data_IF_329501879308
#
_entry.id   IF_329501879308
#
_cell.length_a   1.000
_cell.length_b   1.000
_cell.length_c   1.000
_cell.angle_alpha   90.00
_cell.angle_beta   90.00
_cell.angle_gamma   90.00
#
_symmetry.space_group_name_H-M   'P 1'
#
loop_
_entity.id
_entity.type
_entity.pdbx_description
1 polymer ?
#
# COMPACT_ATOMS: atom_id res chain seq x y z
N UNK A 1 -5.37 -0.89 3.72
CA UNK A 1 -4.29 -1.91 4.26
C UNK A 1 -3.14 -1.22 5.06
N UNK A 2 -2.31 -0.37 4.47
CA UNK A 2 -0.92 0.06 5.84
C UNK A 2 -0.92 0.07 7.07
N UNK A 3 -2.03 0.87 7.71
CA UNK A 3 -2.37 1.03 8.97
C UNK A 3 -2.27 0.10 9.94
N UNK A 4 -3.39 -1.10 9.04
CA UNK A 4 -3.55 -2.10 9.48
C UNK A 4 -2.38 -3.08 9.83
N UNK A 5 -1.22 -3.20 8.82
CA UNK A 5 0.21 -3.70 9.13
C UNK A 5 1.45 -2.97 9.84
N UNK A 6 0.97 -1.94 9.83
CA UNK A 6 2.15 -1.20 10.81
C UNK A 6 1.60 -0.48 12.26
N UNK A 7 0.02 -0.83 12.87
CA UNK A 7 -0.84 -0.55 14.17
C UNK A 7 -0.81 -2.00 14.55
N UNK A 8 -1.32 -2.76 13.93
CA UNK A 8 -2.06 -3.56 14.43
C UNK A 8 -1.97 -5.02 13.34
N UNK A 9 -0.78 -5.54 13.77
CA UNK A 9 -0.54 -6.29 12.44
C UNK A 9 -0.48 -7.81 13.60
N UNK A 10 -0.84 -8.16 14.74
CA UNK A 10 -1.27 -9.02 15.45
C UNK A 10 -2.62 -9.18 15.02
N UNK A 11 -3.49 -8.56 14.17
CA UNK A 11 -4.77 -8.90 14.39
C UNK A 11 -5.33 -9.33 13.04
N UNK A 12 -4.17 -9.73 12.08
CA UNK A 12 -4.46 -10.17 10.99
C UNK A 12 -3.56 -11.24 10.10
N UNK A 13 -4.00 -12.50 9.70
CA UNK A 13 -3.20 -13.32 9.20
C UNK A 13 -2.21 -12.99 8.04
N UNK A 14 -3.27 -12.25 6.96
CA UNK A 14 -2.48 -11.69 5.96
C UNK A 14 -3.40 -10.71 5.53
N UNK A 15 -2.94 -9.63 4.59
CA UNK A 15 -3.15 -8.61 3.65
C UNK A 15 -3.22 -8.35 2.40
N UNK A 16 -4.22 -7.84 1.62
CA UNK A 16 -4.25 -7.78 0.42
C UNK A 16 -3.87 -6.29 0.03
N UNK A 17 -3.15 -5.74 -0.35
CA UNK A 17 -2.94 -3.64 -0.27
C UNK A 17 -2.78 -3.61 -1.75
N UNK A 18 -4.00 -3.13 -2.59
CA UNK A 18 -4.23 -2.50 -3.76
C UNK A 18 -4.57 -1.24 -3.59
N UNK A 19 -4.11 -0.76 -4.74
CA UNK A 19 -3.49 0.86 -5.30
C UNK A 19 -3.17 1.37 -4.42
N UNK A 20 -2.01 1.62 -3.33
CA UNK A 20 -2.34 2.07 -1.88
C UNK A 20 -2.07 3.52 -1.51
N UNK A 21 -2.56 4.31 -0.95
CA UNK A 21 -1.78 5.77 -0.57
C UNK A 21 -1.22 5.54 0.74
N UNK A 22 -0.10 4.96 0.77
CA UNK A 22 0.99 4.92 2.04
C UNK A 22 2.02 5.61 2.71
N UNK A 23 2.79 6.95 1.89
CA UNK A 23 3.29 7.59 2.22
C UNK A 23 2.64 8.82 2.97
N UNK A 24 1.77 9.58 3.85
CA UNK A 24 0.89 10.70 3.67
C UNK A 24 2.44 11.58 4.28
N UNK A 25 3.35 11.37 4.14
CA UNK A 25 4.67 12.62 4.03
C UNK A 25 4.88 13.16 2.78
N UNK A 26 4.52 12.97 1.80
CA UNK A 26 4.25 12.91 0.34
C UNK A 26 3.49 12.85 -0.50
N UNK A 27 2.50 12.21 -0.12
CA UNK A 27 1.32 11.79 -1.39
C UNK A 27 0.53 13.20 -1.87
N UNK A 28 0.57 14.26 -1.16
CA UNK A 28 0.41 15.85 -2.10
C UNK A 28 1.14 16.18 -3.10
N UNK A 29 2.52 15.61 -3.15
CA UNK A 29 3.55 15.86 -4.33
C UNK A 29 3.25 15.00 -5.16
N UNK A 30 2.20 13.90 -5.56
CA UNK A 30 2.13 13.05 -6.29
C UNK A 30 0.94 13.01 -7.00
N UNK A 31 0.68 13.05 -8.43
CA UNK A 31 -0.36 13.57 -9.64
C UNK A 31 -1.82 13.43 -8.56
N UNK A 32 -2.83 13.21 -8.28
CA UNK A 32 -4.11 13.68 -7.62
C UNK A 32 -4.06 14.19 -6.37
N UNK A 33 -2.67 13.47 -5.73
CA UNK A 33 -2.32 13.84 -4.26
C UNK A 33 -3.04 15.19 -3.68
N UNK A 34 -2.46 15.92 -4.40
CA UNK A 34 -2.21 17.52 -3.76
C UNK A 34 -4.30 17.61 -3.32
N UNK A 35 -5.32 17.40 -4.10
CA UNK A 35 -6.76 17.12 -4.19
C UNK A 35 -6.97 16.69 -2.80
N UNK A 36 -6.59 15.82 -2.13
CA UNK A 36 -6.74 15.36 -0.76
C UNK A 36 -6.16 15.68 0.52
N UNK A 37 -5.68 17.28 0.32
CA UNK A 37 -5.23 17.98 1.48
C UNK A 37 -6.12 17.87 2.26
N UNK A 38 -7.52 18.13 1.78
CA UNK A 38 -8.57 18.52 2.52
C UNK A 38 -9.18 17.70 3.53
N UNK A 39 -9.00 16.16 2.89
CA UNK A 39 -9.26 15.08 3.66
C UNK A 39 -8.40 14.42 4.64
N UNK A 40 -7.12 14.81 4.29
CA UNK A 40 -6.11 14.12 4.91
C UNK A 40 -4.76 14.87 5.77
N UNK A 41 -5.35 16.21 5.27
CA UNK A 41 -4.32 17.54 6.08
C UNK A 41 -2.90 17.01 5.40
N UNK A 42 -2.73 18.77 5.42
CA UNK A 42 -1.52 19.55 4.59
C UNK A 42 -0.42 18.75 5.46
N UNK A 43 0.80 17.75 4.83
CA UNK A 43 1.42 16.97 5.84
C UNK A 43 3.15 18.57 5.85
N UNK A 44 2.81 19.48 5.28
CA UNK A 44 3.53 20.42 5.20
C UNK A 44 3.48 21.45 6.17
N UNK A 45 1.93 21.32 7.02
CA UNK A 45 1.62 22.22 8.42
C UNK A 45 2.07 21.39 9.45
N UNK A 46 3.01 21.96 10.08
CA UNK A 46 3.48 21.07 11.61
C UNK A 46 2.22 20.69 12.02
N UNK A 47 1.15 21.14 12.74
CA UNK A 47 0.02 20.39 13.23
C UNK A 47 -0.34 19.55 12.81
N UNK A 48 -0.52 19.86 11.33
CA UNK A 48 -1.22 18.39 10.65
C UNK A 48 -0.40 17.43 10.26
N UNK A 49 0.61 17.52 10.46
CA UNK A 49 1.77 16.09 10.24
C UNK A 49 1.94 15.77 11.77
N UNK A 50 1.81 16.14 13.06
CA UNK A 50 2.10 16.12 14.58
C UNK A 50 1.11 14.66 14.47
N UNK A 51 -0.19 15.02 13.87
CA UNK A 51 -0.94 13.76 14.03
C UNK A 51 -1.00 12.81 12.61
N UNK A 52 -0.75 13.15 11.11
CA UNK A 52 -0.84 12.60 9.87
C UNK A 52 0.49 11.15 10.32
N UNK A 53 2.01 11.72 10.92
CA UNK A 53 3.27 10.88 11.28
C UNK A 53 2.47 9.59 12.16
N UNK A 54 1.84 9.97 13.23
CA UNK A 54 1.09 9.23 13.86
C UNK A 54 0.82 7.64 13.30
N UNK A 55 0.25 7.77 12.17
CA UNK A 55 -0.32 6.87 11.44
C UNK A 55 -0.07 6.18 9.96
N UNK A 56 1.11 6.89 9.41
CA UNK A 56 1.34 7.10 7.87
C UNK A 56 2.36 5.75 8.20
N UNK A 57 1.65 4.67 7.15
CA UNK A 57 2.11 3.50 7.48
C UNK A 57 4.05 3.75 6.83
N UNK A 58 4.04 4.35 5.71
CA UNK A 58 5.45 4.05 5.18
C UNK A 58 6.38 4.62 6.45
N UNK A 59 6.21 5.53 7.16
CA UNK A 59 7.23 6.20 8.36
C UNK A 59 6.83 5.10 9.71
N UNK A 60 6.11 4.27 9.83
CA UNK A 60 5.94 3.65 10.66
C UNK A 60 5.99 2.20 10.66
N UNK A 61 6.78 1.93 9.87
CA UNK A 61 7.61 0.32 9.48
C UNK A 61 8.60 0.39 10.51
N UNK A 62 8.18 -0.98 11.23
CA UNK A 62 9.50 -1.52 11.94
C UNK A 62 9.76 -2.58 12.08
N UNK A 63 11.16 -2.83 11.95
CA UNK A 63 12.45 -3.99 11.71
C UNK A 63 11.68 -5.05 13.19
N UNK A 64 11.02 -4.80 14.41
CA UNK A 64 11.00 -5.22 15.62
C UNK A 64 9.62 -6.06 15.48
N UNK A 65 8.80 -5.61 14.88
CA UNK A 65 7.49 -5.66 14.40
C UNK A 65 7.34 -7.35 13.97
N UNK A 66 6.39 -8.04 14.32
CA UNK A 66 6.11 -9.37 13.16
C UNK A 66 4.81 -8.82 12.78
N UNK A 67 4.81 -8.76 11.51
CA UNK A 67 4.64 -8.65 10.27
C UNK A 67 3.44 -9.76 9.86
N UNK A 68 2.12 -9.69 9.65
CA UNK A 68 1.69 -11.13 8.63
C UNK A 68 2.34 -10.64 7.18
N UNK A 69 2.03 -11.43 6.29
CA UNK A 69 2.37 -11.57 4.71
C UNK A 69 1.55 -10.52 4.32
N UNK A 70 2.32 -9.62 3.22
CA UNK A 70 1.07 -8.84 2.67
C UNK A 70 1.27 -8.78 1.34
N UNK A 71 0.72 -9.05 0.29
CA UNK A 71 0.57 -8.42 -1.19
C UNK A 71 0.32 -7.41 -1.59
N UNK A 72 1.27 -6.73 -2.10
CA UNK A 72 0.95 -4.97 -2.37
C UNK A 72 0.39 -5.15 -3.65
N UNK A 73 -0.69 -4.58 -4.68
CA UNK A 73 -0.59 -4.26 -5.97
C UNK A 73 -1.03 -3.02 -6.90
N UNK A 74 -0.34 -2.51 -7.37
CA UNK A 74 -0.82 -1.35 -7.87
C UNK A 74 -0.72 -1.42 -9.76
N UNK A 75 -0.74 -0.09 -10.72
CA UNK A 75 -0.55 -0.14 -11.62
C UNK A 75 0.51 0.68 -12.17
N UNK A 76 1.41 0.32 -12.96
CA UNK A 76 2.40 1.50 -13.77
C UNK A 76 1.66 2.86 -14.19
N UNK A 77 0.31 3.01 -14.88
CA UNK A 77 -0.16 3.78 -15.70
C UNK A 77 -1.52 4.52 -14.54
N UNK A 78 -1.39 4.08 -13.25
CA UNK A 78 -2.54 5.01 -12.38
C UNK A 78 -1.94 6.32 -11.98
N UNK A 79 -2.71 7.26 -12.53
CA UNK A 79 -2.66 8.58 -12.86
C UNK A 79 -3.08 9.40 -11.61
N UNK A 80 -3.98 8.37 -10.61
CA UNK A 80 -4.23 8.90 -9.53
C UNK A 80 -3.79 8.64 -8.35
N UNK A 81 -3.77 7.44 -7.79
CA UNK A 81 -2.79 6.91 -6.90
C UNK A 81 -1.58 6.65 -7.12
N UNK A 82 -0.22 7.47 -7.05
CA UNK A 82 1.22 7.16 -7.78
C UNK A 82 1.63 5.79 -7.28
N UNK A 83 2.07 4.97 -8.07
CA UNK A 83 2.46 3.98 -7.69
C UNK A 83 3.82 3.84 -6.57
N UNK A 84 4.22 5.07 -6.79
CA UNK A 84 5.46 5.16 -5.96
C UNK A 84 5.14 4.76 -4.70
N UNK A 85 3.62 4.67 -3.93
CA UNK A 85 3.86 4.41 -2.53
C UNK A 85 3.95 3.41 -2.41
N UNK A 86 3.41 2.06 -3.37
CA UNK A 86 3.40 0.86 -3.14
C UNK A 86 5.10 0.60 -3.66
N UNK A 87 5.40 0.89 -4.84
CA UNK A 87 6.89 0.24 -4.81
C UNK A 87 7.84 0.61 -3.58
N UNK A 88 7.82 1.87 -3.14
CA UNK A 88 9.03 2.06 -1.83
C UNK A 88 8.54 1.69 -0.42
N UNK A 89 7.34 1.43 -0.59
CA UNK A 89 6.34 0.29 0.83
C UNK A 89 7.17 -0.86 0.32
N UNK A 90 6.81 -1.86 -0.14
CA UNK A 90 7.42 -3.11 -1.03
C UNK A 90 9.45 -2.86 -0.11
N UNK A 91 9.73 -2.06 -1.03
CA UNK A 91 11.40 -1.95 -0.52
C UNK A 91 11.64 -1.53 0.50
N UNK A 92 10.84 -0.85 1.84
CA UNK A 92 11.42 -0.47 2.77
C UNK A 92 11.11 -1.95 3.77
N UNK A 93 9.56 -2.34 3.21
CA UNK A 93 9.24 -3.82 3.76
C UNK A 93 10.77 -4.83 4.01
N UNK A 94 11.04 -4.73 2.83
CA UNK A 94 12.38 -6.04 2.55
C UNK A 94 13.65 -5.27 3.23
N UNK A 95 14.13 -4.26 3.15
CA UNK A 95 15.07 -3.94 3.73
C UNK A 95 14.94 -4.07 5.41
N UNK A 96 13.42 -3.75 5.71
CA UNK A 96 13.63 -4.42 7.58
C UNK A 96 13.26 -6.24 7.62
N UNK A 97 12.88 -6.46 6.35
CA UNK A 97 13.06 -8.12 6.53
C UNK A 97 11.92 -8.98 6.19
N UNK A 98 11.05 -8.00 6.32
CA UNK A 98 9.33 -8.59 6.34
C UNK A 98 9.14 -9.22 4.47
N UNK A 99 8.33 -10.50 5.14
CA UNK A 99 7.73 -10.97 3.80
C UNK A 99 6.52 -9.88 3.54
N UNK A 100 7.48 -9.74 2.21
CA UNK A 100 6.13 -8.70 1.13
C UNK A 100 6.33 -9.82 -0.22
N UNK A 101 5.00 -9.59 -1.10
CA UNK A 101 4.86 -9.93 -2.21
C UNK A 101 4.35 -8.58 -2.77
N UNK A 102 4.54 -8.47 -4.04
CA UNK A 102 4.08 -7.35 -5.07
C UNK A 102 4.01 -7.27 -6.29
N UNK A 103 2.88 -7.07 -6.94
CA UNK A 103 2.59 -7.21 -8.21
C UNK A 103 2.11 -5.61 -8.68
N UNK A 104 2.81 -5.59 -9.57
CA UNK A 104 2.58 -4.11 -10.71
C UNK A 104 2.30 -4.73 -11.65
N UNK A 105 0.58 -4.19 -11.97
CA UNK A 105 0.27 -4.65 -13.76
C UNK A 105 1.14 -3.38 -14.65
N UNK A 106 1.77 -3.63 -16.08
CA UNK A 106 1.81 -2.20 -16.87
C UNK A 106 1.21 -1.68 -17.66
N UNK A 107 -0.10 -2.20 -17.37
CA UNK A 107 -1.41 -1.24 -18.07
C UNK A 107 -2.28 -1.64 -16.95
N UNK A 108 -3.71 -0.49 -17.31
CA UNK A 108 -4.56 -0.02 -16.25
C UNK A 108 -4.54 1.41 -15.76
N UNK A 109 -5.46 2.30 -15.25
CA UNK A 109 -5.23 3.04 -14.64
C UNK A 109 -5.41 2.57 -13.15
N UNK A 110 -6.53 3.55 -12.50
CA UNK A 110 -6.33 3.31 -10.82
C UNK A 110 -6.96 1.95 -10.57
N UNK A 111 -8.15 1.53 -11.57
CA UNK A 111 -8.57 0.14 -11.48
C UNK A 111 -7.66 -1.09 -11.30
N UNK A 112 -6.64 -0.71 -12.14
CA UNK A 112 -4.82 -1.45 -12.40
C UNK A 112 -5.58 -2.83 -13.33
N UNK A 113 -6.60 -2.51 -14.06
CA UNK A 113 -6.69 -3.59 -14.59
C UNK A 113 -7.34 -2.77 -16.46
N UNK A 114 -6.79 -3.39 -17.46
CA UNK A 114 -7.21 -2.58 -18.68
C UNK A 114 -8.55 -3.65 -18.95
N UNK A 115 -8.21 -4.37 -18.97
CA UNK A 115 -9.41 -5.78 -19.39
C UNK A 115 -9.72 -6.87 -18.28
N UNK A 116 -10.79 -7.45 -18.56
CA UNK A 116 -11.54 -8.96 -18.24
C UNK A 116 -10.33 -10.06 -18.27
N UNK A 117 -9.30 -10.10 -18.75
CA UNK A 117 -8.13 -10.96 -18.29
C UNK A 117 -7.46 -10.46 -17.69
N UNK A 118 -6.93 -9.58 -17.38
CA UNK A 118 -6.19 -8.85 -16.62
C UNK A 118 -6.87 -8.56 -14.91
N UNK A 119 -8.06 -8.21 -14.94
CA UNK A 119 -9.12 -8.62 -13.77
C UNK A 119 -9.16 -9.59 -13.50
N UNK A 120 -9.26 -10.67 -14.64
CA UNK A 120 -9.41 -11.92 -13.66
C UNK A 120 -8.61 -12.47 -13.12
N UNK A 121 -7.28 -12.19 -13.97
CA UNK A 121 -5.87 -12.32 -13.31
C UNK A 121 -5.49 -12.05 -11.69
N UNK A 122 -5.78 -10.50 -11.63
CA UNK A 122 -5.53 -9.98 -10.35
C UNK A 122 -6.35 -10.86 -9.00
N UNK A 123 -7.67 -11.06 -9.68
CA UNK A 123 -8.49 -11.69 -8.42
C UNK A 123 -7.98 -12.72 -8.40
N UNK A 124 -7.46 -13.79 -9.09
CA UNK A 124 -6.81 -14.89 -9.22
C UNK A 124 -5.75 -15.01 -8.21
N UNK A 125 -4.74 -14.06 -8.20
CA UNK A 125 -3.32 -13.27 -7.66
C UNK A 125 -3.86 -13.27 -6.65
N UNK A 126 -4.97 -12.50 -5.60
CA UNK A 126 -5.55 -12.11 -4.74
C UNK A 126 -5.30 -13.31 -3.86
N UNK A 127 -6.60 -14.34 -4.38
CA UNK A 127 -7.33 -15.50 -4.18
C UNK A 127 -6.33 -16.17 -3.48
N UNK A 128 -5.56 -16.77 -4.71
CA UNK A 128 -4.17 -18.23 -4.22
C UNK A 128 -3.17 -17.15 -3.05
N UNK A 129 -2.88 -16.20 -3.09
CA UNK A 129 -1.71 -15.67 -2.16
C UNK A 129 -2.97 -15.59 -0.55
N UNK A 130 -4.13 -15.44 -1.07
CA UNK A 130 -5.02 -15.81 0.58
C UNK A 130 -4.98 -17.12 0.63
N UNK A 131 -5.24 -17.87 -0.06
CA UNK A 131 -5.18 -19.64 0.07
C UNK A 131 -4.28 -19.90 0.47
N UNK A 132 -2.89 -19.90 -0.39
CA UNK A 132 -1.73 -20.19 0.27
C UNK A 132 -1.04 -19.69 1.83
N UNK A 133 -1.27 -18.12 2.33
CA UNK A 133 -1.14 -18.20 3.23
C UNK A 133 -1.80 -18.30 4.44
N UNK A 134 -3.37 -18.33 4.40
CA UNK A 134 -4.31 -18.69 5.27
C UNK A 134 -5.00 -20.17 5.18
N UNK A 135 -4.79 -21.12 4.24
CA UNK A 135 -5.45 -22.31 3.62
C UNK A 135 -4.45 -23.19 4.74
N UNK A 136 -5.10 -24.36 5.52
CA UNK A 136 -4.15 -25.21 6.09
C UNK A 136 -3.76 -26.36 5.23
#
# INVERSE_FOLDING_TARGET
MGVMLTRYPELFGALVCSVPLLDMKRFHLLLAGASWVAEYGNPDDPADWEFMSKYSPYQNISKDAKYPPILITTSTRDDRVHPGHARKMTAALEAAGHRVLYYENIEGGHGGAADNKQAAFKAALTYEFLWQTLGS
#
